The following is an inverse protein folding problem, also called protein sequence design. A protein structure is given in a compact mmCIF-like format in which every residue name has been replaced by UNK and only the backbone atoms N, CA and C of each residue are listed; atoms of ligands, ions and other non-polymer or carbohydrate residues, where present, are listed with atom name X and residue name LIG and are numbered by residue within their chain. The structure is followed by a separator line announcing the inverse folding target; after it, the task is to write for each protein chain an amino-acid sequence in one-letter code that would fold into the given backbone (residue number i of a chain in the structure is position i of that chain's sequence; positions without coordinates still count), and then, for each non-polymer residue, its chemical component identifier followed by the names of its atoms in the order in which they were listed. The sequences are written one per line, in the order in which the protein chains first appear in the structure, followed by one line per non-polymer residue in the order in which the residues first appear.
data_IF_631293102507
#
_entry.id   IF_631293102507
#
_cell.length_a   1.000
_cell.length_b   1.000
_cell.length_c   1.000
_cell.angle_alpha   90.00
_cell.angle_beta   90.00
_cell.angle_gamma   90.00
#
_symmetry.space_group_name_H-M   'P 1'
#
loop_
_entity.id
_entity.type
_entity.pdbx_description
1 polymer ?
#
# COMPACT_ATOMS: atom_id res chain seq x y z
N UNK A 1 11.37 -5.22 2.88
CA UNK A 1 11.38 -6.52 3.65
C UNK A 1 11.18 -8.19 3.05
N UNK A 2 11.73 -8.72 3.97
CA UNK A 2 12.42 -10.53 3.64
C UNK A 2 11.92 -11.23 4.88
N UNK A 3 11.42 -12.31 4.37
CA UNK A 3 10.94 -13.81 5.04
C UNK A 3 12.52 -14.41 5.67
N UNK A 4 12.79 -14.70 6.44
CA UNK A 4 13.67 -15.81 7.29
C UNK A 4 13.33 -17.05 8.23
N UNK A 5 12.55 -17.60 7.50
CA UNK A 5 12.35 -18.89 8.21
C UNK A 5 10.81 -18.24 9.49
N UNK A 6 11.45 -18.18 10.44
CA UNK A 6 10.75 -17.92 11.93
C UNK A 6 10.90 -16.41 11.84
N UNK A 7 11.25 -15.42 11.45
CA UNK A 7 11.46 -13.82 11.59
C UNK A 7 11.64 -13.20 10.04
N UNK A 8 10.93 -12.45 10.20
CA UNK A 8 10.15 -10.81 9.64
C UNK A 8 11.37 -9.94 9.59
N UNK A 9 12.29 -9.51 8.72
CA UNK A 9 13.23 -8.31 8.97
C UNK A 9 12.53 -7.62 7.82
N UNK A 10 12.47 -6.00 8.20
CA UNK A 10 12.40 -5.09 7.68
C UNK A 10 13.20 -3.81 7.89
N UNK A 11 12.93 -2.88 6.80
CA UNK A 11 14.04 -1.26 7.16
C UNK A 11 13.43 -0.76 5.96
N UNK A 12 12.95 0.31 6.71
CA UNK A 12 12.50 1.54 6.19
C UNK A 12 12.93 2.78 6.32
N UNK A 13 12.67 3.79 5.95
CA UNK A 13 12.86 5.57 6.60
C UNK A 13 12.07 6.18 6.94
N UNK A 14 12.18 6.73 7.81
CA UNK A 14 10.81 7.44 8.53
C UNK A 14 11.32 9.12 7.84
N UNK A 15 10.22 9.48 7.37
CA UNK A 15 10.53 10.97 7.07
C UNK A 15 10.19 12.01 8.21
N UNK A 16 11.43 12.88 9.15
CA UNK A 16 10.85 13.87 10.22
C UNK A 16 10.88 15.12 8.98
N UNK A 17 9.59 15.91 9.73
CA UNK A 17 9.39 17.15 8.96
C UNK A 17 9.38 18.13 10.20
N UNK A 18 10.06 19.14 10.25
CA UNK A 18 9.66 19.96 11.55
C UNK A 18 10.40 21.34 11.02
N UNK A 19 8.49 22.07 11.22
CA UNK A 19 8.84 23.51 11.59
C UNK A 19 9.39 24.56 12.29
N UNK A 20 10.14 25.55 12.64
CA UNK A 20 10.59 26.30 13.32
C UNK A 20 10.82 27.64 13.18
N UNK A 21 10.75 28.74 14.43
CA UNK A 21 11.39 29.60 13.67
C UNK A 21 12.79 30.27 13.90
N UNK A 22 13.79 30.65 12.80
CA UNK A 22 14.69 31.32 13.06
C UNK A 22 15.03 32.55 14.18
N UNK A 23 15.96 33.12 14.68
CA UNK A 23 16.38 33.71 15.63
C UNK A 23 15.71 35.25 15.07
N UNK A 24 15.56 35.28 13.67
CA UNK A 24 15.08 36.30 12.97
C UNK A 24 13.28 36.18 13.04
N UNK A 25 12.85 35.47 13.57
CA UNK A 25 10.81 35.14 13.34
C UNK A 25 10.93 34.82 12.44
N UNK A 26 11.93 34.15 11.18
CA UNK A 26 11.22 33.56 10.37
C UNK A 26 11.06 32.17 10.39
N UNK A 27 10.02 31.68 10.17
CA UNK A 27 9.55 30.33 9.88
C UNK A 27 10.09 29.34 8.51
N UNK A 28 10.93 28.05 8.85
CA UNK A 28 11.78 27.40 8.24
C UNK A 28 11.30 26.20 8.35
N UNK A 29 11.59 24.99 7.56
CA UNK A 29 11.47 24.23 7.44
C UNK A 29 12.60 22.84 7.30
N UNK A 30 12.73 21.90 7.89
CA UNK A 30 13.65 20.60 7.60
C UNK A 30 13.33 19.42 7.52
N UNK A 31 14.35 18.80 6.41
CA UNK A 31 13.73 17.46 6.15
C UNK A 31 14.71 16.77 6.83
N UNK A 32 14.66 15.33 7.59
CA UNK A 32 15.48 14.11 7.82
C UNK A 32 14.63 13.33 7.80
N UNK A 33 15.82 12.14 7.00
CA UNK A 33 15.50 10.97 6.76
C UNK A 33 15.98 9.98 8.17
N UNK A 34 15.27 9.08 8.60
CA UNK A 34 15.72 8.36 10.04
C UNK A 34 15.40 7.10 9.40
N UNK A 35 16.50 6.21 8.82
CA UNK A 35 16.22 4.78 8.81
C UNK A 35 16.50 3.95 9.93
N UNK A 36 15.61 3.23 10.02
CA UNK A 36 14.83 1.92 10.97
C UNK A 36 15.18 0.53 10.10
N UNK A 37 15.93 -0.33 11.09
CA UNK A 37 15.46 -1.95 10.85
C UNK A 37 15.15 -2.33 12.18
N UNK A 38 14.45 -3.08 11.35
CA UNK A 38 13.45 -3.90 12.46
C UNK A 38 13.24 -5.96 12.24
N UNK A 39 13.51 -6.41 13.28
CA UNK A 39 12.80 -8.11 13.25
C UNK A 39 11.80 -8.01 14.05
N UNK A 40 10.85 -8.93 13.56
CA UNK A 40 10.04 -9.93 13.96
C UNK A 40 9.59 -10.73 14.59
N UNK A 41 9.33 -11.61 15.60
CA UNK A 41 9.38 -13.45 15.11
C UNK A 41 8.12 -13.33 14.76
N UNK A 42 7.85 -14.76 14.05
CA UNK A 42 7.16 -14.94 13.36
C UNK A 42 6.35 -16.01 14.01
N UNK A 43 4.84 -16.54 14.05
CA UNK A 43 4.80 -17.30 14.77
C UNK A 43 4.58 -18.67 13.70
N UNK A 44 4.93 -19.32 13.67
CA UNK A 44 5.76 -20.55 12.93
C UNK A 44 6.89 -20.45 11.03
N UNK A 45 7.34 -21.48 10.48
CA UNK A 45 7.89 -21.43 9.62
C UNK A 45 7.23 -21.11 8.11
N UNK A 46 7.46 -20.08 7.70
CA UNK A 46 7.34 -19.69 6.48
C UNK A 46 7.93 -20.09 5.14
N UNK A 47 7.57 -20.13 4.17
CA UNK A 47 8.53 -20.10 3.13
C UNK A 47 9.17 -18.75 2.60
N UNK A 48 10.86 -18.67 2.19
CA UNK A 48 11.43 -17.55 1.58
C UNK A 48 10.81 -17.10 0.50
N UNK A 49 10.12 -17.39 0.31
CA UNK A 49 8.86 -16.99 -0.90
C UNK A 49 7.85 -16.78 -0.45
N UNK A 50 7.32 -16.32 0.55
CA UNK A 50 6.47 -15.73 1.23
C UNK A 50 6.50 -14.49 1.03
N UNK A 51 5.59 -13.58 0.93
CA UNK A 51 5.37 -11.72 1.08
C UNK A 51 5.42 -11.57 2.76
N UNK A 52 5.28 -10.44 3.11
CA UNK A 52 5.37 -9.41 4.09
C UNK A 52 5.14 -8.11 4.04
N UNK A 53 4.11 -7.75 4.47
CA UNK A 53 3.31 -6.62 4.45
C UNK A 53 3.63 -5.89 5.68
N UNK A 54 4.21 -4.47 5.78
CA UNK A 54 4.52 -3.92 7.03
C UNK A 54 3.76 -2.49 7.22
N UNK A 55 2.83 -2.36 8.34
CA UNK A 55 2.42 -1.07 7.92
C UNK A 55 2.97 -0.60 9.28
N UNK A 56 3.22 0.86 9.23
CA UNK A 56 4.19 1.84 10.54
C UNK A 56 2.85 2.64 10.93
N UNK A 57 2.91 2.89 12.46
CA UNK A 57 2.43 4.13 13.09
C UNK A 57 3.07 4.58 13.79
N UNK A 58 3.29 6.10 13.99
CA UNK A 58 4.04 6.73 15.46
C UNK A 58 3.15 6.82 16.17
N UNK A 59 3.73 6.35 17.36
CA UNK A 59 2.53 6.71 18.54
C UNK A 59 2.64 7.37 19.39
N UNK A 60 4.49 8.05 19.34
CA UNK A 60 4.68 9.36 19.88
C UNK A 60 5.41 9.57 19.35
N UNK A 61 5.76 11.04 19.38
CA UNK A 61 6.93 11.81 18.99
C UNK A 61 7.05 12.87 20.20
N UNK A 62 8.37 13.10 20.73
CA UNK A 62 8.76 13.76 21.52
C UNK A 62 10.04 14.47 21.04
N UNK A 63 10.11 15.70 21.18
CA UNK A 63 10.81 17.10 21.18
C UNK A 63 11.92 17.35 22.10
N UNK A 64 12.71 17.47 22.48
CA UNK A 64 13.74 18.21 22.86
C UNK A 64 15.21 18.95 22.82
N UNK A 65 15.04 19.75 23.04
CA UNK A 65 15.95 21.38 22.81
C UNK A 65 17.07 21.66 23.67
N UNK A 66 17.91 20.77 23.49
CA UNK A 66 18.87 21.23 24.89
C UNK A 66 19.72 22.60 24.69
N UNK A 67 20.90 23.09 25.64
CA UNK A 67 20.67 24.94 25.95
C UNK A 67 22.35 24.75 25.05
N UNK A 68 21.94 23.92 24.28
CA UNK A 68 23.59 23.99 23.04
C UNK A 68 22.87 23.79 21.48
N UNK A 69 21.21 23.91 21.34
CA UNK A 69 20.45 24.33 20.44
C UNK A 69 20.92 23.02 19.98
N UNK A 70 20.78 21.55 20.14
CA UNK A 70 20.69 20.45 19.68
C UNK A 70 18.97 20.25 19.74
N UNK A 71 18.76 19.50 18.82
CA UNK A 71 17.70 19.01 18.83
C UNK A 71 17.47 17.82 18.97
N UNK A 72 16.91 16.88 20.00
CA UNK A 72 16.99 15.38 20.05
C UNK A 72 15.26 14.88 19.90
N UNK A 73 14.91 14.12 18.93
CA UNK A 73 13.96 13.65 18.36
C UNK A 73 13.69 12.11 19.05
N UNK A 74 13.07 11.78 19.64
CA UNK A 74 12.65 10.24 20.34
C UNK A 74 11.37 10.38 19.39
N UNK A 75 11.42 8.97 18.65
CA UNK A 75 9.97 8.11 17.84
C UNK A 75 9.80 7.24 18.51
N UNK A 76 8.41 7.00 19.15
CA UNK A 76 8.02 5.53 19.00
C UNK A 76 6.98 5.18 18.16
N UNK A 77 7.37 3.95 17.49
CA UNK A 77 6.65 3.51 16.62
C UNK A 77 6.23 2.22 16.50
N UNK A 78 4.87 1.56 16.29
CA UNK A 78 3.85 0.57 16.20
C UNK A 78 4.26 0.03 14.83
N UNK A 79 4.42 -0.96 14.76
CA UNK A 79 4.30 -2.24 13.38
C UNK A 79 3.43 -3.19 13.71
N UNK A 80 2.48 -3.36 12.68
CA UNK A 80 1.43 -4.22 12.34
C UNK A 80 2.09 -4.85 10.58
N UNK A 81 2.27 -6.14 10.94
CA UNK A 81 2.49 -7.29 9.68
C UNK A 81 1.69 -8.23 9.46
N UNK A 82 1.51 -8.55 8.43
CA UNK A 82 0.54 -9.91 7.85
C UNK A 82 1.59 -10.35 6.72
N UNK A 83 1.98 -11.74 7.37
CA UNK A 83 2.77 -12.42 6.32
C UNK A 83 1.56 -13.51 5.47
N UNK A 84 2.19 -13.47 4.07
CA UNK A 84 1.46 -14.40 3.12
C UNK A 84 2.24 -15.08 2.71
N UNK A 85 2.09 -16.82 2.76
CA UNK A 85 2.70 -17.57 2.23
C UNK A 85 1.72 -18.56 1.37
N UNK A 86 2.64 -19.15 0.28
CA UNK A 86 2.13 -20.29 -0.60
C UNK A 86 2.43 -21.49 -0.03
N UNK A 87 1.12 -22.35 -0.17
CA UNK A 87 0.99 -23.93 0.19
C UNK A 87 0.43 -24.57 -1.06
N UNK A 88 1.03 -25.54 -0.76
CA UNK A 88 0.58 -26.71 -2.43
C UNK A 88 -0.13 -27.27 -1.21
N UNK A 89 -1.56 -27.89 -2.31
CA UNK A 89 -2.26 -28.77 -1.88
C UNK A 89 -2.66 -29.60 -2.77
N UNK A 90 -2.62 -31.09 -2.77
CA UNK A 90 -3.11 -32.28 -3.46
C UNK A 90 -4.54 -32.41 -3.08
N UNK A 91 -5.47 -32.21 -4.01
CA UNK A 91 -6.95 -32.49 -4.17
C UNK A 91 -7.37 -33.37 -4.71
N UNK A 92 -8.31 -34.15 -4.44
CA UNK A 92 -8.48 -35.63 -5.73
C UNK A 92 -9.92 -34.54 -6.15
N UNK A 93 -9.90 -34.54 -7.75
CA UNK A 93 -11.03 -33.91 -8.49
C UNK A 93 -11.83 -34.71 -8.86
N UNK A 94 -11.41 -36.31 -9.35
CA UNK A 94 -12.40 -37.37 -9.58
C UNK A 94 -11.62 -38.15 -9.28
N UNK A 95 -12.31 -39.68 -9.09
CA UNK A 95 -12.28 -40.97 -8.88
C UNK A 95 -13.00 -42.08 -9.59
N UNK A 96 -13.00 -43.10 -10.36
CA UNK A 96 -13.46 -43.99 -10.98
C UNK A 96 -13.20 -45.30 -10.51
N UNK A 97 -13.96 -46.36 -10.20
CA UNK A 97 -13.71 -47.71 -10.10
C UNK A 97 -14.34 -48.62 -11.39
N UNK A 98 -13.75 -49.96 -11.62
CA UNK A 98 -13.80 -50.75 -12.73
C UNK A 98 -14.83 -51.93 -12.30
N UNK A 99 -14.97 -52.29 -10.81
CA UNK A 99 -15.83 -53.45 -10.89
C UNK A 99 -16.44 -53.20 -9.47
N UNK A 100 -16.41 -51.60 -9.05
CA UNK A 100 -18.08 -51.62 -8.46
C UNK A 100 -19.05 -49.74 -8.92
N UNK A 101 -19.85 -49.61 -8.59
CA UNK A 101 -20.87 -48.71 -8.39
C UNK A 101 -19.59 -47.31 -7.67
N UNK A 102 -19.70 -46.21 -8.09
CA UNK A 102 -19.28 -45.10 -7.01
C UNK A 102 -20.13 -43.65 -6.75
N UNK A 103 -20.41 -43.99 -5.66
CA UNK A 103 -21.09 -42.57 -5.16
C UNK A 103 -20.08 -41.21 -4.69
N UNK A 104 -19.95 -40.50 -5.69
CA UNK A 104 -18.96 -39.47 -5.09
C UNK A 104 -19.77 -37.68 -4.76
N UNK A 105 -19.24 -37.59 -3.71
CA UNK A 105 -19.32 -36.36 -3.20
C UNK A 105 -18.84 -35.45 -3.62
N UNK A 106 -19.11 -34.13 -4.27
CA UNK A 106 -18.29 -33.49 -4.26
C UNK A 106 -18.56 -31.87 -3.83
N UNK A 107 -17.63 -31.36 -2.87
CA UNK A 107 -17.55 -30.21 -2.60
C UNK A 107 -16.69 -29.11 -3.49
N UNK A 108 -17.16 -27.17 -4.09
CA UNK A 108 -16.88 -26.63 -4.45
C UNK A 108 -16.43 -25.96 -3.49
N UNK A 109 -14.81 -25.34 -3.14
CA UNK A 109 -14.66 -24.40 -2.72
C UNK A 109 -14.21 -22.94 -3.46
N UNK A 110 -14.72 -21.82 -2.72
CA UNK A 110 -13.96 -20.66 -3.44
C UNK A 110 -12.80 -19.77 -2.67
N UNK A 111 -11.42 -19.85 -2.71
CA UNK A 111 -10.43 -19.46 -2.36
C UNK A 111 -10.42 -18.16 -2.71
N UNK A 112 -9.64 -17.22 -2.14
CA UNK A 112 -9.42 -16.05 -2.67
C UNK A 112 -7.87 -16.45 -3.19
N UNK A 113 -7.85 -15.86 -4.79
CA UNK A 113 -6.55 -15.91 -5.23
C UNK A 113 -5.88 -14.51 -5.56
N UNK A 114 -5.03 -14.20 -5.62
CA UNK A 114 -3.95 -13.18 -5.74
C UNK A 114 -3.88 -13.24 -6.99
N UNK A 115 -4.05 -11.84 -8.19
CA UNK A 115 -4.03 -12.73 -10.07
C UNK A 115 -2.74 -11.53 -9.74
N UNK A 116 -2.79 -10.45 -9.37
CA UNK A 116 -1.03 -9.68 -9.86
C UNK A 116 -1.13 -8.32 -8.38
N UNK A 117 0.25 -8.29 -7.96
CA UNK A 117 0.58 -7.18 -6.94
C UNK A 117 1.25 -5.92 -7.78
N UNK A 118 0.56 -5.28 -8.15
CA UNK A 118 2.08 -3.90 -9.06
C UNK A 118 1.97 -2.63 -8.19
N UNK A 119 3.26 -2.05 -8.25
CA UNK A 119 3.27 -0.78 -7.69
C UNK A 119 3.84 0.47 -8.89
N UNK A 120 3.49 1.02 -9.08
CA UNK A 120 3.73 2.31 -10.15
C UNK A 120 3.90 3.85 -9.10
N UNK A 121 5.32 4.26 -9.59
CA UNK A 121 5.34 5.71 -9.19
C UNK A 121 4.58 6.48 -10.39
N UNK A 122 3.91 8.04 -9.94
CA UNK A 122 3.48 8.56 -10.23
C UNK A 122 3.76 10.04 -10.12
N UNK A 123 3.53 11.36 -10.67
CA UNK A 123 3.54 12.08 -10.23
C UNK A 123 2.47 13.13 -10.07
N UNK A 124 2.38 13.49 -8.86
CA UNK A 124 1.06 14.69 -8.91
C UNK A 124 1.65 15.64 -8.99
N UNK A 125 1.31 16.95 -9.71
CA UNK A 125 1.53 18.31 -10.05
C UNK A 125 0.04 19.60 -9.72
N UNK A 126 0.24 20.34 -8.81
CA UNK A 126 -0.59 21.54 -8.93
C UNK A 126 0.02 22.56 -8.49
N UNK A 127 -1.05 23.72 -9.28
CA UNK A 127 -0.28 25.30 -8.99
C UNK A 127 -1.69 26.13 -8.66
N UNK A 128 -1.11 27.48 -8.19
CA UNK A 128 -1.85 28.43 -7.52
C UNK A 128 -0.90 29.55 -8.20
N UNK A 129 -1.72 30.59 -9.03
CA UNK A 129 -1.62 31.99 -8.95
C UNK A 129 -2.07 32.88 -7.43
N UNK A 130 -0.48 33.08 -7.10
CA UNK A 130 -0.18 33.49 -5.64
C UNK A 130 1.80 33.88 -5.89
N UNK A 131 2.00 35.12 -6.14
CA UNK A 131 3.29 35.49 -6.17
C UNK A 131 3.81 35.54 -5.12
N UNK A 132 5.07 35.35 -4.47
CA UNK A 132 6.01 34.75 -3.49
C UNK A 132 7.05 35.07 -3.87
N UNK A 133 8.04 35.59 -2.97
CA UNK A 133 9.31 35.32 -2.75
C UNK A 133 9.84 34.31 -1.89
N UNK A 134 9.19 33.66 -0.91
CA UNK A 134 9.53 32.83 0.32
C UNK A 134 8.19 31.89 0.59
N UNK A 135 8.45 30.30 -0.36
CA UNK A 135 7.65 29.34 0.21
C UNK A 135 8.84 28.84 1.52
N UNK A 136 7.96 28.45 2.64
CA UNK A 136 8.49 28.10 3.61
C UNK A 136 8.10 26.06 3.38
N UNK A 137 6.99 25.88 3.06
CA UNK A 137 7.07 24.48 2.93
C UNK A 137 6.10 23.90 2.35
N UNK A 138 6.00 22.92 1.87
CA UNK A 138 5.25 22.19 0.63
C UNK A 138 5.04 20.77 1.04
N UNK A 139 3.35 20.23 1.26
CA UNK A 139 3.22 18.81 1.70
C UNK A 139 2.33 18.21 0.65
N UNK A 140 2.15 17.11 0.23
CA UNK A 140 1.52 16.44 -0.91
C UNK A 140 0.64 15.48 0.57
N UNK A 141 -0.82 15.66 0.58
CA UNK A 141 -1.42 14.21 1.01
C UNK A 141 -2.56 13.84 0.01
N UNK A 142 -2.39 12.32 0.13
CA UNK A 142 -2.94 11.29 -0.76
C UNK A 142 -4.39 11.16 0.11
N UNK A 143 -5.41 10.99 -0.68
CA UNK A 143 -6.57 10.26 -0.31
C UNK A 143 -6.80 9.00 -0.80
N UNK A 144 -7.92 7.95 -0.18
CA UNK A 144 -8.43 7.02 -0.27
C UNK A 144 -8.49 7.20 -2.14
N UNK A 145 -8.06 6.05 -3.03
CA UNK A 145 -8.71 6.02 -4.49
C UNK A 145 -10.25 5.34 -4.17
N UNK A 146 -10.54 6.09 -5.37
CA UNK A 146 -12.17 5.22 -5.38
C UNK A 146 -12.03 4.38 -7.09
N UNK A 147 -12.62 3.34 -6.91
CA UNK A 147 -12.45 2.67 -7.90
C UNK A 147 -14.43 3.03 -8.55
N UNK A 148 -13.89 2.62 -10.31
CA UNK A 148 -15.12 2.72 -10.68
C UNK A 148 -14.55 1.94 -11.51
N UNK A 149 -16.11 0.53 -12.11
CA UNK A 149 -15.79 -0.54 -13.10
C UNK A 149 -16.86 -0.25 -14.32
N UNK A 150 -16.36 -0.34 -15.21
CA UNK A 150 -17.26 -0.18 -16.50
C UNK A 150 -16.56 -1.45 -17.45
N UNK A 151 -17.60 -2.21 -17.75
CA UNK A 151 -17.03 -3.37 -17.94
C UNK A 151 -16.00 -4.41 -17.37
N UNK A 152 -15.59 -4.84 -18.71
CA UNK A 152 -13.59 -5.05 -17.84
C UNK A 152 -13.12 -4.22 -17.85
N UNK A 153 -13.49 -3.09 -17.79
CA UNK A 153 -12.44 -1.78 -17.87
C UNK A 153 -12.41 -1.69 -15.80
N UNK A 154 -11.53 -1.16 -15.25
CA UNK A 154 -11.38 -0.81 -14.20
C UNK A 154 -10.74 0.94 -14.03
N UNK A 155 -11.65 1.81 -13.38
CA UNK A 155 -10.88 3.08 -13.37
C UNK A 155 -10.63 3.72 -12.17
N UNK A 156 -9.62 4.03 -11.71
CA UNK A 156 -9.21 4.90 -10.27
C UNK A 156 -9.02 5.80 -9.98
N UNK A 157 -9.79 6.62 -9.86
CA UNK A 157 -9.64 7.95 -9.44
C UNK A 157 -8.90 7.92 -8.05
N UNK A 158 -7.72 8.99 -8.30
CA UNK A 158 -6.51 9.44 -7.54
C UNK A 158 -7.10 10.67 -6.60
N UNK A 159 -7.62 10.55 -5.49
CA UNK A 159 -7.66 12.30 -5.08
C UNK A 159 -6.62 12.43 -4.40
N UNK A 160 -6.11 13.97 -3.88
CA UNK A 160 -5.21 14.46 -3.05
C UNK A 160 -5.01 15.34 -3.29
N UNK A 161 -4.53 16.25 -2.28
CA UNK A 161 -3.62 17.87 -2.19
C UNK A 161 -2.51 18.22 -1.90
N UNK A 162 -2.18 19.25 -2.50
CA UNK A 162 -1.26 20.11 -1.72
C UNK A 162 -1.31 21.01 -0.53
N UNK A 163 -0.86 20.77 0.22
CA UNK A 163 -0.71 22.36 1.31
C UNK A 163 0.57 22.92 1.01
N UNK A 164 0.50 24.16 1.20
CA UNK A 164 1.92 24.95 0.48
C UNK A 164 1.95 26.43 2.08
N UNK A 165 2.59 26.48 2.48
CA UNK A 165 3.13 27.71 3.46
C UNK A 165 4.41 28.40 2.57
N UNK A 166 3.74 29.49 2.92
CA UNK A 166 4.68 31.05 1.73
C UNK A 166 4.19 32.27 2.89
N UNK A 167 5.41 33.35 2.61
CA UNK A 167 5.27 34.66 2.72
C UNK A 167 4.33 35.21 1.34
N UNK A 168 3.34 35.94 1.84
CA UNK A 168 2.86 37.09 0.80
C UNK A 168 3.40 38.16 0.42
N UNK A 169 3.44 38.99 -0.59
CA UNK A 169 4.14 40.43 -0.96
C UNK A 169 4.38 41.02 0.65
N UNK A 170 3.23 40.97 1.55
CA UNK A 170 3.68 41.90 2.79
C UNK A 170 4.64 41.11 3.98
N UNK A 171 4.74 40.34 3.85
CA UNK A 171 5.55 39.14 4.49
C UNK A 171 4.98 38.70 5.46
N UNK A 172 3.47 38.41 5.26
CA UNK A 172 2.54 37.63 5.70
C UNK A 172 2.57 36.29 5.42
N UNK A 173 2.52 35.21 6.97
CA UNK A 173 2.57 33.98 6.45
C UNK A 173 1.11 33.86 5.86
N UNK A 174 1.04 32.97 4.93
CA UNK A 174 -0.21 32.17 4.47
C UNK A 174 -0.11 30.95 4.34
N UNK A 175 -1.05 30.46 3.94
CA UNK A 175 -1.63 28.47 3.45
C UNK A 175 -2.60 28.68 2.62
N UNK A 176 -2.45 27.62 1.26
CA UNK A 176 -3.02 27.36 0.81
C UNK A 176 -2.89 26.04 0.48
N UNK A 177 -4.42 25.53 -0.31
CA UNK A 177 -4.50 24.19 -1.20
C UNK A 177 -4.73 24.27 -2.38
N UNK A 178 -4.31 23.21 -2.56
CA UNK A 178 -4.41 22.75 -4.38
C UNK A 178 -4.57 21.59 -4.38
N UNK A 179 -6.25 21.26 -4.85
CA UNK A 179 -6.42 19.86 -5.74
C UNK A 179 -5.52 19.10 -6.43
N UNK A 180 -5.55 17.86 -6.27
CA UNK A 180 -4.76 17.28 -7.45
C UNK A 180 -5.85 16.00 -7.41
N UNK A 181 -5.76 15.72 -8.99
CA UNK A 181 -7.04 14.19 -9.70
C UNK A 181 -6.23 13.92 -10.28
N UNK A 182 -5.62 12.50 -9.72
CA UNK A 182 -4.69 11.29 -10.81
C UNK A 182 -5.90 10.78 -11.50
N UNK A 183 -5.52 9.69 -11.96
CA UNK A 183 -6.27 8.66 -12.87
C UNK A 183 -5.38 7.40 -13.18
N UNK A 184 -5.74 6.38 -13.10
CA UNK A 184 -5.32 4.86 -13.34
C UNK A 184 -6.20 3.88 -14.04
N UNK A 185 -5.66 3.41 -14.99
CA UNK A 185 -6.72 2.29 -15.59
C UNK A 185 -6.11 0.83 -15.44
N UNK A 186 -6.98 -0.29 -15.62
CA UNK A 186 -6.29 -1.33 -16.36
C UNK A 186 -7.67 -2.34 -16.82
N UNK A 187 -7.39 -3.26 -17.39
CA UNK A 187 -8.21 -4.48 -17.63
C UNK A 187 -8.55 -5.45 -16.54
N UNK A 188 -9.45 -6.04 -16.23
CA UNK A 188 -9.79 -6.83 -15.20
C UNK A 188 -10.99 -8.06 -15.90
N UNK A 189 -11.34 -9.30 -15.60
CA UNK A 189 -12.80 -10.14 -15.83
C UNK A 189 -13.40 -9.74 -14.37
N UNK A 190 -14.68 -9.53 -14.80
CA UNK A 190 -15.73 -9.18 -14.13
C UNK A 190 -15.67 -9.73 -12.31
N UNK A 191 -15.13 -10.72 -12.08
CA UNK A 191 -15.08 -11.09 -11.30
C UNK A 191 -13.79 -11.09 -9.70
N UNK A 192 -12.97 -9.87 -10.71
CA UNK A 192 -11.69 -9.09 -10.50
C UNK A 192 -11.95 -8.36 -9.14
N UNK A 193 -11.99 -8.28 -7.98
CA UNK A 193 -11.55 -6.98 -7.28
C UNK A 193 -10.32 -6.30 -6.87
N UNK A 194 -10.86 -4.78 -6.46
CA UNK A 194 -9.20 -4.19 -6.59
C UNK A 194 -9.16 -3.67 -5.21
N UNK A 195 -8.08 -3.73 -4.60
CA UNK A 195 -7.34 -2.86 -3.81
C UNK A 195 -6.31 -1.76 -4.06
N UNK A 196 -6.44 -0.74 -3.85
CA UNK A 196 -5.61 0.16 -4.07
C UNK A 196 -5.01 1.27 -3.01
N UNK A 197 -3.78 1.63 -2.80
CA UNK A 197 -3.27 2.65 -2.47
C UNK A 197 -2.52 3.37 -2.41
N UNK A 198 -2.85 5.01 -2.19
CA UNK A 198 -1.24 5.99 -2.70
C UNK A 198 -1.10 6.38 -1.51
N UNK A 199 0.74 6.07 -1.65
CA UNK A 199 2.06 7.02 -0.35
C UNK A 199 2.50 8.06 -1.53
N UNK A 200 2.64 8.86 -0.73
CA UNK A 200 3.39 10.01 -1.04
C UNK A 200 5.23 9.18 -0.39
N UNK A 201 5.63 9.14 -1.78
CA UNK A 201 7.12 8.51 -1.24
C UNK A 201 8.56 9.79 -0.93
N UNK A 202 7.86 10.98 -0.92
CA UNK A 202 8.97 12.28 -0.43
C UNK A 202 8.06 13.34 -0.36
N UNK A 203 9.10 14.47 0.46
CA UNK A 203 7.83 15.61 1.00
C UNK A 203 7.80 16.13 -0.89
N UNK A 204 7.08 17.18 -0.88
CA UNK A 204 6.46 17.54 -1.99
C UNK A 204 7.31 18.79 -2.31
N UNK A 205 7.37 19.20 -3.41
CA UNK A 205 8.30 20.40 -3.79
C UNK A 205 7.54 21.55 -4.31
N UNK A 206 7.93 22.85 -4.12
CA UNK A 206 7.46 23.87 -4.62
C UNK A 206 8.11 25.17 -4.73
N UNK A 207 8.00 25.60 -5.84
CA UNK A 207 8.50 26.79 -6.84
C UNK A 207 7.90 27.83 -7.28
N UNK A 208 8.24 29.26 -7.17
CA UNK A 208 7.10 30.29 -8.07
C UNK A 208 8.04 30.59 -9.04
N UNK A 209 7.15 30.75 -9.90
CA UNK A 209 7.88 31.43 -11.11
C UNK A 209 6.61 32.00 -11.71
N UNK A 210 6.93 33.75 -12.10
CA UNK A 210 5.77 34.47 -13.04
C UNK A 210 4.42 35.04 -12.09
N UNK A 211 4.33 34.92 -10.73
CA UNK A 211 3.15 35.21 -9.74
C UNK A 211 2.25 33.85 -9.73
N UNK A 212 3.08 32.38 -10.29
CA UNK A 212 2.58 31.13 -10.20
C UNK A 212 3.42 30.25 -9.03
N UNK A 213 2.79 29.81 -7.94
CA UNK A 213 3.41 28.74 -7.37
C UNK A 213 2.88 27.28 -7.78
N UNK A 214 4.17 26.62 -8.43
CA UNK A 214 4.03 25.47 -8.78
C UNK A 214 4.42 24.31 -7.56
N UNK A 215 4.10 23.23 -7.41
CA UNK A 215 4.03 22.56 -6.74
C UNK A 215 3.76 20.59 -7.31
N UNK A 216 5.41 19.85 -7.03
CA UNK A 216 5.47 18.80 -7.64
C UNK A 216 5.64 17.79 -5.99
N UNK A 217 5.39 16.70 -6.74
CA UNK A 217 5.35 15.63 -5.70
C UNK A 217 5.34 13.80 -6.27
N UNK A 218 6.61 13.03 -5.89
CA UNK A 218 6.63 11.63 -6.27
C UNK A 218 4.84 10.83 -5.42
N UNK A 219 4.54 10.03 -6.03
CA UNK A 219 3.64 8.78 -5.33
C UNK A 219 4.04 7.83 -6.16
N UNK A 220 3.86 6.62 -5.10
CA UNK A 220 3.69 5.00 -5.66
C UNK A 220 2.10 5.35 -5.36
N UNK A 221 1.72 4.29 -6.75
CA UNK A 221 0.76 3.54 -6.60
C UNK A 221 0.54 2.15 -6.23
N UNK A 222 0.10 1.35 -5.52
CA UNK A 222 0.10 -0.03 -5.19
C UNK A 222 -1.03 -0.34 -5.50
N UNK A 223 -1.32 -1.23 -6.30
CA UNK A 223 -2.48 -2.08 -6.51
C UNK A 223 -2.57 -3.57 -6.38
N UNK A 224 -3.15 -3.87 -5.87
CA UNK A 224 -3.41 -5.70 -5.66
C UNK A 224 -5.16 -6.01 -6.49
N UNK A 225 -4.72 -6.80 -7.25
CA UNK A 225 -5.98 -7.86 -7.47
C UNK A 225 -6.23 -9.07 -7.50
N UNK A 226 -7.55 -9.28 -6.73
CA UNK A 226 -7.68 -10.81 -6.33
C UNK A 226 -9.05 -11.41 -7.25
N UNK A 227 -9.43 -12.19 -7.50
CA UNK A 227 -10.50 -13.42 -7.82
C UNK A 227 -10.55 -14.54 -7.19
N UNK A 228 -12.31 -14.53 -7.01
CA UNK A 228 -12.42 -16.01 -6.56
C UNK A 228 -11.78 -17.13 -7.48
N UNK A 229 -11.44 -17.84 -7.14
CA UNK A 229 -10.86 -19.35 -7.93
C UNK A 229 -11.87 -20.45 -6.66
N UNK A 230 -13.01 -20.58 -8.00
CA UNK A 230 -13.55 -21.97 -7.59
C UNK A 230 -12.78 -23.67 -7.87
N UNK A 231 -12.62 -24.03 -6.72
CA UNK A 231 -12.04 -25.21 -7.01
C UNK A 231 -13.08 -26.63 -6.64
N UNK A 232 -13.40 -27.84 -7.45
CA UNK A 232 -14.31 -28.64 -7.34
C UNK A 232 -13.38 -29.93 -6.52
N UNK A 233 -13.16 -30.18 -5.14
CA UNK A 233 -12.77 -31.82 -5.04
C UNK A 233 -13.82 -32.83 -4.48
N UNK A 234 -13.17 -33.87 -4.09
CA UNK A 234 -14.00 -35.20 -3.94
C UNK A 234 -13.94 -35.00 -2.67
N UNK A 235 -14.90 -34.99 -1.74
CA UNK A 235 -15.20 -35.20 -0.28
C UNK A 235 -15.69 -36.66 0.13
N UNK A 236 -16.25 -37.05 -0.68
CA UNK A 236 -16.45 -38.78 -0.17
C UNK A 236 -16.54 -39.51 -0.78
N UNK A 237 -16.41 -40.60 -0.60
CA UNK A 237 -16.80 -41.82 -1.53
C UNK A 237 -17.00 -42.69 -1.00
N UNK A 238 -18.34 -43.40 -1.61
CA UNK A 238 -19.10 -44.84 -1.60
C UNK A 238 -19.48 -45.67 -2.28
N UNK A 239 -18.30 -46.44 -2.12
CA UNK A 239 -18.34 -47.98 -2.89
C UNK A 239 -19.58 -48.96 -2.95
N UNK A 240 -20.47 -48.81 -4.03
CA UNK A 240 -21.33 -49.80 -4.02
C UNK A 240 -21.07 -51.18 -4.02
N UNK A 241 -22.32 -51.90 -4.60
CA UNK A 241 -21.72 -53.05 -4.59
C UNK A 241 -20.52 -53.65 -6.04
N UNK A 242 -20.14 -54.80 -5.70
CA UNK A 242 -19.90 -55.43 -6.52
C UNK A 242 -20.81 -55.91 -8.13
N UNK A 243 -19.74 -55.21 -9.07
CA UNK A 243 -20.40 -55.67 -10.67
C UNK A 243 -19.99 -57.17 -10.78
N UNK A 244 -21.21 -58.01 -10.41
CA UNK A 244 -20.78 -59.49 -11.30
C UNK A 244 -20.43 -59.19 -12.44
N UNK A 245 -19.42 -59.74 -13.34
CA UNK A 245 -19.34 -59.99 -14.74
C UNK A 245 -20.47 -60.48 -15.56
N UNK A 246 -21.10 -59.86 -16.54
CA UNK A 246 -21.98 -60.73 -17.30
C UNK A 246 -21.54 -61.97 -17.37
N UNK A 247 -22.36 -63.09 -17.52
CA UNK A 247 -21.23 -64.49 -18.12
C UNK A 247 -22.27 -64.69 -19.59
N UNK A 248 -20.77 -65.01 -20.21
CA UNK A 248 -20.58 -64.81 -21.52
C UNK A 248 -21.65 -66.35 -22.10
#
# INVERSE_FOLDING_TARGET
QRILSDKAVFRGNGNLHILFRSEDDTLCAWDFELPFSQMAELEGSYSPEGSVDVKMGVTSLELDVDDENHLRVKCALVGQYLVQDQQWMEIVEDAYSLGRDMDITRRTLELPAILENRSENMFAEATIPQDTNVIVDCNFLADQPRTRRNGDRIELELPGQFQVLYYDENGTLQGSLARWEGQWQMNADGDTRIGAAVQPLAGANASETGGVIHMDGKIRLDVETTAAKGMSMVTELELGEEKMPDPA
#
